data_IF_669830312111
#
_entry.id   IF_669830312111
#
_cell.length_a   1.000
_cell.length_b   1.000
_cell.length_c   1.000
_cell.angle_alpha   90.00
_cell.angle_beta   90.00
_cell.angle_gamma   90.00
#
_symmetry.space_group_name_H-M   'P 1'
#
loop_
_entity.id
_entity.type
_entity.pdbx_description
1 polymer ?
#
# COMPACT_ATOMS: atom_id res chain seq x y z
N UNK A 1 -23.20 -62.48 -5.08
CA UNK A 1 -21.75 -62.54 -4.27
C UNK A 1 -20.80 -61.44 -5.50
N UNK A 2 -20.64 -60.70 -5.33
CA UNK A 2 -19.31 -59.84 -5.69
C UNK A 2 -18.66 -58.98 -5.17
N UNK A 3 -18.09 -58.67 -4.56
CA UNK A 3 -17.30 -57.73 -3.65
C UNK A 3 -16.16 -56.90 -4.78
N UNK A 4 -16.41 -55.76 -4.99
CA UNK A 4 -14.91 -54.83 -5.79
C UNK A 4 -15.02 -53.67 -4.76
N UNK A 5 -13.92 -53.45 -4.08
CA UNK A 5 -13.82 -52.70 -3.00
C UNK A 5 -12.88 -52.06 -4.24
N UNK A 6 -12.85 -51.29 -4.44
CA UNK A 6 -12.35 -49.98 -5.48
C UNK A 6 -11.20 -49.26 -4.47
N UNK A 7 -9.88 -49.15 -4.45
CA UNK A 7 -9.06 -48.74 -3.21
C UNK A 7 -9.21 -47.13 -3.67
N UNK A 8 -9.26 -46.52 -2.54
CA UNK A 8 -9.13 -45.23 -2.38
C UNK A 8 -7.83 -44.40 -3.25
N UNK A 9 -8.18 -43.59 -4.22
CA UNK A 9 -6.74 -42.84 -4.47
C UNK A 9 -6.28 -41.84 -3.37
N UNK A 10 -4.74 -42.02 -3.21
CA UNK A 10 -4.39 -40.90 -2.22
C UNK A 10 -4.43 -39.55 -2.84
N UNK A 11 -4.74 -39.14 -1.86
CA UNK A 11 -5.04 -37.24 -1.72
C UNK A 11 -3.48 -36.76 -2.77
N UNK A 12 -3.98 -35.97 -3.54
CA UNK A 12 -2.42 -35.88 -4.32
C UNK A 12 -2.16 -34.30 -3.48
N UNK A 13 -0.82 -34.58 -3.34
CA UNK A 13 -0.26 -33.55 -2.02
C UNK A 13 -0.27 -31.97 -2.68
N UNK A 14 -0.67 -30.87 -2.05
CA UNK A 14 -0.64 -30.05 -2.31
C UNK A 14 0.49 -29.53 -2.96
N UNK A 15 0.56 -28.77 -4.04
CA UNK A 15 1.67 -28.31 -4.44
C UNK A 15 2.42 -27.23 -3.57
N UNK A 16 3.54 -27.71 -3.76
CA UNK A 16 4.51 -26.93 -2.98
C UNK A 16 4.61 -25.48 -2.74
N UNK A 17 4.28 -24.90 -2.09
CA UNK A 17 4.52 -23.17 -1.80
C UNK A 17 5.42 -22.84 -2.70
N UNK A 18 5.18 -22.02 -3.97
CA UNK A 18 6.76 -21.33 -4.56
C UNK A 18 7.81 -21.16 -2.97
N UNK A 19 9.04 -21.41 -3.53
CA UNK A 19 9.66 -21.22 -2.59
C UNK A 19 10.34 -19.90 -2.56
N UNK A 20 10.29 -18.87 -1.32
CA UNK A 20 10.87 -17.55 -1.12
C UNK A 20 10.49 -16.45 -1.77
N UNK A 21 9.20 -15.92 -1.98
CA UNK A 21 8.89 -14.81 -2.23
C UNK A 21 9.06 -14.20 -0.75
N UNK A 22 10.02 -13.09 -0.68
CA UNK A 22 10.29 -12.13 0.43
C UNK A 22 9.09 -11.63 1.31
N UNK A 23 8.76 -11.80 2.49
CA UNK A 23 7.78 -11.61 3.01
C UNK A 23 7.52 -9.75 3.09
N UNK A 24 8.50 -9.11 3.10
CA UNK A 24 8.29 -7.73 2.77
C UNK A 24 8.38 -7.17 1.37
N UNK A 25 7.48 -6.58 0.74
CA UNK A 25 7.25 -6.30 -0.75
C UNK A 25 6.66 -5.04 -1.24
N UNK A 26 7.14 -4.45 -1.89
CA UNK A 26 7.09 -3.19 -2.55
C UNK A 26 6.06 -3.28 -3.62
N UNK A 27 4.91 -3.49 -3.74
CA UNK A 27 4.40 -4.01 -4.98
C UNK A 27 3.04 -2.64 -5.34
N UNK A 28 3.41 -2.33 -6.75
CA UNK A 28 2.80 -0.46 -7.25
C UNK A 28 2.52 -1.02 -8.66
N UNK A 29 1.84 0.03 -9.17
CA UNK A 29 1.46 -0.05 -11.04
C UNK A 29 2.86 1.82 -10.63
N UNK A 30 3.43 1.26 -11.74
CA UNK A 30 4.70 2.26 -11.59
C UNK A 30 4.78 2.83 -13.42
N UNK A 31 5.49 3.11 -13.45
CA UNK A 31 6.36 3.56 -14.83
C UNK A 31 8.17 3.87 -14.46
N UNK A 32 8.62 4.27 -15.52
CA UNK A 32 9.91 4.77 -15.37
C UNK A 32 10.48 5.75 -14.19
N UNK A 33 9.52 6.65 -14.61
CA UNK A 33 10.09 7.65 -14.01
C UNK A 33 8.60 7.89 -12.21
N UNK A 34 7.70 7.43 -12.66
CA UNK A 34 6.51 7.39 -11.71
C UNK A 34 6.38 6.17 -10.44
N UNK A 35 4.88 6.57 -9.61
CA UNK A 35 5.01 4.64 -8.82
C UNK A 35 3.77 5.46 -8.51
N UNK A 36 2.58 5.08 -8.02
CA UNK A 36 1.18 5.09 -8.11
C UNK A 36 0.88 4.79 -6.43
N UNK A 37 0.51 6.04 -5.61
CA UNK A 37 0.31 5.28 -4.66
C UNK A 37 -1.22 5.82 -4.11
N UNK A 38 -2.04 4.95 -3.27
CA UNK A 38 -3.57 5.32 -2.71
C UNK A 38 -3.62 6.22 -1.98
N UNK A 39 -4.58 7.07 -1.17
CA UNK A 39 -5.30 7.77 -0.19
C UNK A 39 -6.64 8.05 -0.22
N UNK A 40 -6.75 8.27 0.82
CA UNK A 40 -8.66 8.35 1.04
C UNK A 40 -8.64 9.39 1.76
N UNK A 41 -9.60 10.17 1.18
CA UNK A 41 -10.27 11.68 1.91
C UNK A 41 -12.11 11.87 2.09
N UNK A 42 -12.02 12.70 2.59
CA UNK A 42 -13.33 13.35 2.75
C UNK A 42 -13.95 14.01 1.74
N UNK A 43 -14.98 13.87 1.03
CA UNK A 43 -15.14 14.81 -0.71
C UNK A 43 -14.92 15.89 -0.85
N UNK A 44 -14.88 17.06 0.55
CA UNK A 44 -14.36 18.59 0.31
C UNK A 44 -12.73 18.44 0.36
N UNK A 45 -12.18 17.38 0.43
CA UNK A 45 -10.14 17.50 0.11
C UNK A 45 -10.30 16.47 -1.02
N UNK A 46 -10.79 15.06 -1.34
CA UNK A 46 -11.28 14.57 -2.37
C UNK A 46 -11.09 15.17 -3.84
N UNK A 47 -12.58 15.39 -3.79
CA UNK A 47 -12.83 15.87 -4.80
C UNK A 47 -12.09 17.18 -5.57
N UNK A 48 -11.87 18.42 -4.62
CA UNK A 48 -10.57 19.35 -5.25
C UNK A 48 -9.57 19.03 -5.59
N UNK A 49 -9.22 18.10 -4.92
CA UNK A 49 -7.58 17.07 -5.49
C UNK A 49 -7.51 16.29 -6.44
N UNK A 50 -8.37 15.91 -6.83
CA UNK A 50 -8.88 14.95 -8.14
C UNK A 50 -9.25 16.57 -9.73
N UNK A 51 -9.86 17.07 -9.40
CA UNK A 51 -10.18 17.79 -10.42
C UNK A 51 -9.09 18.95 -10.79
N UNK A 52 -8.35 19.53 -9.94
CA UNK A 52 -7.45 20.14 -9.76
C UNK A 52 -5.85 19.25 -9.61
N UNK A 53 -5.50 18.43 -10.19
CA UNK A 53 -4.40 17.75 -10.18
C UNK A 53 -3.18 17.83 -8.72
N UNK A 54 -3.79 18.52 -7.92
CA UNK A 54 -3.15 19.03 -6.46
C UNK A 54 -4.14 19.31 -5.34
N UNK A 55 -3.65 19.17 -3.84
CA UNK A 55 -4.65 19.49 -2.69
C UNK A 55 -4.81 20.41 -2.39
N UNK A 56 -5.99 20.75 -1.78
CA UNK A 56 -6.61 22.09 -1.65
C UNK A 56 -6.18 22.91 -0.47
N UNK A 57 -6.21 24.17 -0.68
CA UNK A 57 -5.49 24.89 1.20
C UNK A 57 -5.64 24.21 2.33
N UNK A 58 -7.04 23.87 1.97
CA UNK A 58 -7.46 22.80 3.20
C UNK A 58 -7.21 21.50 3.82
N UNK A 59 -5.94 21.14 2.84
CA UNK A 59 -5.40 20.00 3.05
C UNK A 59 -4.19 20.12 4.49
N UNK A 60 -4.52 19.55 5.32
CA UNK A 60 -3.32 20.08 6.58
C UNK A 60 -2.25 19.23 6.39
N UNK A 61 -1.18 20.38 6.44
CA UNK A 61 0.30 20.09 5.59
C UNK A 61 1.01 19.86 7.02
N UNK A 62 0.64 20.10 7.91
CA UNK A 62 1.26 19.67 9.55
C UNK A 62 0.91 18.70 10.22
N UNK A 63 -0.24 17.76 9.45
CA UNK A 63 -0.14 15.93 9.88
C UNK A 63 0.54 15.63 9.42
N UNK A 64 0.85 14.18 9.92
CA UNK A 64 1.50 13.11 8.86
C UNK A 64 0.70 12.42 7.84
N UNK A 65 0.83 12.30 6.71
CA UNK A 65 0.20 11.63 5.71
C UNK A 65 0.80 10.79 5.58
N UNK A 66 -0.09 9.49 5.26
CA UNK A 66 0.27 7.95 4.74
C UNK A 66 -0.17 7.56 3.56
N UNK A 67 0.35 7.44 2.47
CA UNK A 67 0.98 6.69 1.43
C UNK A 67 0.84 5.22 1.09
N UNK A 68 0.40 4.62 -0.07
CA UNK A 68 0.35 3.20 0.46
C UNK A 68 0.14 2.90 -1.22
N UNK A 69 1.24 1.86 -1.58
CA UNK A 69 1.21 1.62 -3.02
C UNK A 69 0.45 0.67 -3.13
N UNK A 70 -0.21 -0.08 -2.19
CA UNK A 70 -1.00 -1.13 -2.58
C UNK A 70 -2.66 -0.90 -3.09
N UNK A 71 -3.51 -0.93 -3.46
CA UNK A 71 -4.82 -0.53 -3.81
C UNK A 71 -5.60 -1.52 -2.68
N UNK A 72 -5.47 -2.94 -2.96
CA UNK A 72 -6.34 -3.36 -1.59
C UNK A 72 -5.79 -3.31 -0.19
N UNK A 73 -4.58 -2.87 0.34
CA UNK A 73 -4.45 -2.12 1.15
C UNK A 73 -4.98 -0.95 1.65
N UNK A 74 -5.22 -0.22 0.47
CA UNK A 74 -6.14 0.90 0.74
C UNK A 74 -7.74 0.86 0.56
N UNK A 75 -7.79 -0.47 -0.04
CA UNK A 75 -9.59 -0.68 0.34
C UNK A 75 -9.71 -1.17 1.47
N UNK A 76 -9.09 -2.12 2.43
CA UNK A 76 -9.39 -2.74 3.71
C UNK A 76 -8.77 -1.38 4.80
N UNK A 77 -8.16 -0.06 4.25
CA UNK A 77 -8.20 1.20 5.09
C UNK A 77 -9.08 1.80 5.18
N UNK A 78 -10.13 2.49 4.13
CA UNK A 78 -11.25 2.69 3.88
C UNK A 78 -12.48 2.25 3.92
N UNK A 79 -12.28 0.98 3.98
CA UNK A 79 -13.70 0.32 4.03
C UNK A 79 -14.42 0.55 2.49
N UNK A 80 -13.37 0.28 1.02
CA UNK A 80 -13.72 0.31 -0.16
C UNK A 80 -14.60 1.62 0.09
N UNK A 81 -14.19 2.97 0.67
CA UNK A 81 -14.79 4.43 0.46
C UNK A 81 -16.23 4.42 1.13
N UNK A 82 -16.47 3.25 2.29
CA UNK A 82 -17.41 4.04 2.82
C UNK A 82 -17.14 4.32 4.12
N UNK A 83 -15.58 4.22 5.09
CA UNK A 83 -15.48 4.90 6.23
C UNK A 83 -16.03 6.63 6.15
N UNK A 84 -16.08 6.79 7.00
CA UNK A 84 -16.52 8.47 7.64
C UNK A 84 -15.19 9.23 7.22
N UNK A 85 -15.36 10.40 6.71
CA UNK A 85 -13.37 10.87 5.67
C UNK A 85 -12.85 10.16 4.94
N UNK A 86 -13.24 9.12 4.06
CA UNK A 86 -12.23 8.31 3.76
C UNK A 86 -13.64 8.32 2.25
N UNK A 87 -14.15 8.91 1.97
CA UNK A 87 -15.18 8.62 0.91
C UNK A 87 -14.85 8.77 0.01
N UNK A 88 -14.09 9.38 -0.68
CA UNK A 88 -12.97 9.93 -2.00
C UNK A 88 -11.68 9.29 -1.94
N UNK A 89 -11.34 8.00 -3.10
CA UNK A 89 -10.20 7.33 -2.77
C UNK A 89 -9.44 7.83 -3.89
N UNK A 90 -8.12 7.77 -3.65
CA UNK A 90 -7.20 8.50 -5.25
C UNK A 90 -5.84 7.77 -5.33
N UNK A 91 -6.17 7.57 -6.47
CA UNK A 91 -5.08 7.25 -6.95
C UNK A 91 -4.08 8.62 -7.69
N UNK A 92 -3.08 8.54 -6.74
CA UNK A 92 -1.48 9.44 -6.71
C UNK A 92 -0.40 9.34 -7.55
N UNK A 93 -0.56 9.70 -8.55
CA UNK A 93 0.96 9.39 -9.06
C UNK A 93 1.99 10.52 -8.71
N UNK A 94 3.31 9.73 -8.38
CA UNK A 94 4.25 10.83 -7.34
C UNK A 94 5.50 10.25 -7.90
N UNK A 95 6.46 11.09 -8.60
CA UNK A 95 7.92 11.15 -9.14
C UNK A 95 8.71 9.56 -7.88
N UNK A 96 9.25 8.77 -8.31
CA UNK A 96 9.88 8.19 -8.24
C UNK A 96 11.25 8.75 -7.53
N UNK A 97 11.68 9.54 -7.90
CA UNK A 97 12.87 10.22 -6.99
C UNK A 97 12.15 10.39 -5.83
N UNK A 98 11.14 11.16 -5.51
CA UNK A 98 10.04 11.48 -4.25
C UNK A 98 10.12 10.56 -3.72
N UNK A 99 9.67 9.28 -3.95
CA UNK A 99 9.29 7.95 -3.10
C UNK A 99 10.57 7.59 -2.93
N UNK A 100 11.89 7.40 -3.71
CA UNK A 100 13.14 7.11 -3.37
C UNK A 100 13.52 7.73 -2.21
N UNK A 101 13.46 9.07 -2.34
CA UNK A 101 13.90 9.93 -1.11
C UNK A 101 13.36 10.02 -0.01
N UNK A 102 12.21 9.62 -0.02
CA UNK A 102 11.21 9.51 1.48
C UNK A 102 11.80 7.75 1.87
N UNK A 103 12.22 7.16 1.37
CA UNK A 103 12.58 5.95 1.60
C UNK A 103 14.07 5.97 2.28
N UNK A 104 14.57 6.59 1.56
CA UNK A 104 16.07 7.09 2.01
C UNK A 104 16.34 7.59 3.74
N UNK A 105 15.37 8.15 3.46
CA UNK A 105 15.09 9.29 4.59
C UNK A 105 13.92 8.87 5.63
N UNK A 106 13.62 7.47 5.66
CA UNK A 106 12.56 6.95 6.72
C UNK A 106 13.02 5.84 7.51
N UNK A 107 12.34 6.54 8.87
CA UNK A 107 12.93 5.38 9.65
C UNK A 107 11.27 4.51 9.85
N UNK A 108 11.95 2.74 10.52
CA UNK A 108 10.70 2.37 10.72
C UNK A 108 9.56 2.83 11.97
N UNK A 109 8.32 2.83 11.93
CA UNK A 109 7.34 2.69 12.31
C UNK A 109 7.48 2.29 14.53
N UNK A 110 8.24 0.85 14.38
CA UNK A 110 8.60 0.61 15.13
C UNK A 110 9.75 -0.01 16.34
N UNK A 111 10.00 0.03 16.90
CA UNK A 111 11.70 -0.35 17.61
C UNK A 111 12.31 -1.98 16.85
N UNK A 112 12.89 -1.68 15.93
CA UNK A 112 13.35 -3.17 16.01
C UNK A 112 15.38 -3.18 16.62
N UNK A 113 15.52 -4.29 17.76
CA UNK A 113 16.85 -4.01 18.74
C UNK A 113 18.16 -4.52 17.41
N UNK A 114 17.98 -5.38 16.59
CA UNK A 114 19.17 -5.53 15.63
C UNK A 114 19.45 -4.40 15.12
N UNK A 115 18.51 -3.74 14.26
CA UNK A 115 18.67 -2.25 13.31
C UNK A 115 19.13 -1.15 14.04
N UNK A 116 18.38 -0.86 15.12
CA UNK A 116 18.21 0.46 15.98
C UNK A 116 19.41 0.26 17.37
N UNK A 117 19.49 -0.66 17.75
CA UNK A 117 19.85 -0.61 19.00
C UNK A 117 19.22 -0.42 20.26
N UNK A 118 19.44 0.39 20.76
CA UNK A 118 18.82 0.91 22.18
C UNK A 118 17.58 1.62 21.87
N UNK A 119 16.10 1.60 22.77
CA UNK A 119 14.99 2.55 22.03
C UNK A 119 14.68 3.61 22.60
N UNK A 120 15.88 4.26 22.96
CA UNK A 120 16.00 5.59 22.79
C UNK A 120 16.70 6.07 22.05
N UNK A 121 17.74 5.59 20.96
CA UNK A 121 18.05 5.79 20.05
C UNK A 121 17.12 5.72 18.67
N UNK A 122 16.57 4.89 18.82
CA UNK A 122 15.70 4.72 17.77
C UNK A 122 14.10 5.82 18.27
N UNK A 123 13.50 6.35 19.25
CA UNK A 123 13.03 7.41 19.71
C UNK A 123 13.45 8.62 18.52
N UNK A 124 15.35 9.07 19.02
CA UNK A 124 15.35 10.46 18.77
C UNK A 124 15.79 10.54 17.18
N UNK A 125 15.74 8.94 16.61
CA UNK A 125 15.72 8.92 15.22
C UNK A 125 14.38 9.32 14.12
N UNK A 126 13.27 8.42 15.02
CA UNK A 126 11.95 8.81 14.96
C UNK A 126 11.59 10.06 14.63
N UNK A 127 11.94 11.08 15.69
CA UNK A 127 11.46 12.20 16.23
C UNK A 127 12.15 13.41 14.75
N UNK A 128 13.22 12.84 14.29
CA UNK A 128 13.90 13.75 12.99
C UNK A 128 13.72 13.23 12.36
N UNK A 129 13.29 11.92 11.39
CA UNK A 129 13.26 11.26 10.36
C UNK A 129 11.88 12.38 9.36
N UNK A 130 11.92 12.34 8.49
CA UNK A 130 10.59 13.41 7.98
C UNK A 130 9.67 12.34 7.18
N UNK A 131 10.32 10.83 7.35
CA UNK A 131 9.28 9.81 6.49
C UNK A 131 9.19 8.29 7.41
N UNK A 132 8.36 8.11 7.65
CA UNK A 132 8.21 6.37 8.27
C UNK A 132 8.14 5.38 7.48
N UNK A 133 8.22 4.38 8.00
CA UNK A 133 7.60 3.01 6.99
C UNK A 133 7.05 2.38 8.20
N UNK A 134 6.26 1.52 8.23
CA UNK A 134 5.61 0.60 8.51
C UNK A 134 4.78 -0.40 7.44
N UNK A 135 5.02 -1.71 8.09
CA UNK A 135 4.77 -2.84 7.02
C UNK A 135 3.20 -3.59 7.83
N UNK A 136 2.24 -3.86 7.05
CA UNK A 136 1.19 -4.29 7.30
C UNK A 136 1.45 -5.27 6.91
N UNK A 137 0.39 -6.51 7.12
CA UNK A 137 -0.36 -7.66 6.06
C UNK A 137 -1.23 -7.39 4.87
N UNK A 138 -0.30 -7.34 3.14
CA UNK A 138 -1.39 -7.07 2.37
C UNK A 138 -2.36 -7.88 2.29
N UNK A 139 -3.46 -8.06 1.34
CA UNK A 139 -4.85 -8.26 1.54
C UNK A 139 -5.48 -8.51 0.20
N UNK A 140 -5.97 -9.94 0.03
CA UNK A 140 -6.78 -10.37 -0.22
C UNK A 140 -7.97 -9.80 -1.16
N UNK A 141 -8.91 -10.04 -2.22
CA UNK A 141 -10.27 -9.43 -2.46
C UNK A 141 -11.20 -9.41 -1.69
N UNK A 142 -11.43 -10.30 -0.30
CA UNK A 142 -12.39 -10.10 0.44
C UNK A 142 -11.81 -9.54 2.01
N UNK A 143 -10.63 -8.84 1.76
CA UNK A 143 -9.68 -8.17 2.72
C UNK A 143 -8.82 -9.15 4.08
N UNK A 144 -8.83 -10.03 3.21
CA UNK A 144 -8.24 -10.80 4.40
C UNK A 144 -6.66 -10.81 4.26
N UNK A 145 -5.93 -11.05 5.38
CA UNK A 145 -4.93 -11.11 5.32
C UNK A 145 -3.91 -11.88 4.96
N UNK A 146 -2.76 -11.36 4.01
CA UNK A 146 -2.07 -12.49 3.02
C UNK A 146 -0.99 -12.69 4.35
N UNK A 147 0.18 -13.68 3.58
CA UNK A 147 1.55 -14.02 4.10
C UNK A 147 2.61 -12.61 4.35
N UNK A 148 2.48 -12.14 2.90
CA UNK A 148 3.42 -10.94 2.84
C UNK A 148 2.75 -9.94 3.47
N UNK A 149 3.69 -8.84 3.24
CA UNK A 149 3.85 -7.47 3.60
C UNK A 149 3.59 -6.18 2.82
N UNK A 150 2.78 -5.27 3.26
CA UNK A 150 2.68 -4.41 2.21
C UNK A 150 3.18 -3.22 3.09
N UNK A 151 3.81 -2.24 2.38
CA UNK A 151 4.41 -0.93 2.51
C UNK A 151 3.19 0.42 2.92
N UNK A 152 3.22 0.80 4.08
CA UNK A 152 3.16 1.92 4.04
C UNK A 152 3.86 3.57 4.68
N UNK A 153 4.23 4.37 3.58
CA UNK A 153 5.20 5.41 3.96
C UNK A 153 4.41 6.53 4.47
N UNK A 154 4.68 6.77 5.83
CA UNK A 154 4.23 8.49 6.55
C UNK A 154 5.14 9.15 5.91
N UNK A 155 4.23 10.36 5.74
CA UNK A 155 5.59 11.86 5.37
C UNK A 155 5.23 12.72 6.45
N UNK A 156 5.78 13.65 7.07
CA UNK A 156 5.78 14.13 7.77
C UNK A 156 6.61 15.95 7.64
N UNK A 157 6.68 17.37 7.72
CA UNK A 157 7.28 17.73 7.58
C UNK A 157 7.86 18.22 6.15
N UNK A 158 8.94 18.29 6.14
CA UNK A 158 9.67 18.33 4.81
C UNK A 158 9.31 17.24 4.07
N UNK A 159 8.79 15.78 4.32
CA UNK A 159 8.47 15.31 3.44
C UNK A 159 7.08 15.61 2.95
N UNK A 160 6.32 15.71 3.85
CA UNK A 160 4.46 16.02 3.15
C UNK A 160 4.61 17.41 2.32
N UNK A 161 5.65 18.49 2.74
CA UNK A 161 5.60 19.64 1.91
C UNK A 161 6.07 18.91 0.42
N UNK A 162 7.17 18.55 -0.25
CA UNK A 162 8.11 17.69 -1.05
C UNK A 162 6.95 17.10 -1.88
N UNK A 163 6.14 16.17 -0.81
CA UNK A 163 5.20 15.33 -1.59
C UNK A 163 4.35 16.15 -1.92
N UNK A 164 3.33 16.83 -1.60
CA UNK A 164 2.24 17.98 -2.21
C UNK A 164 2.62 19.62 -2.76
N UNK A 165 3.94 19.32 -2.99
CA UNK A 165 4.56 20.56 -4.14
C UNK A 165 5.19 19.92 -4.77
N UNK A 166 5.96 19.00 -5.30
CA UNK A 166 7.04 18.79 -5.95
C UNK A 166 6.76 17.55 -6.52
N UNK A 167 6.26 16.42 -5.72
CA UNK A 167 6.36 14.57 -6.50
C UNK A 167 5.35 14.46 -6.91
N UNK A 168 3.98 15.15 -6.79
CA UNK A 168 2.61 14.73 -7.44
C UNK A 168 2.82 15.14 -8.94
N UNK A 169 2.34 14.24 -9.58
CA UNK A 169 2.15 14.34 -11.17
C UNK A 169 1.17 14.42 -11.73
N UNK A 170 0.11 13.69 -10.94
CA UNK A 170 -0.86 13.51 -11.35
C UNK A 170 -2.07 12.91 -9.86
N UNK A 171 -3.27 12.96 -10.45
CA UNK A 171 -4.30 12.73 -8.64
C UNK A 171 -5.83 12.37 -9.29
N UNK A 172 -6.18 11.07 -9.27
CA UNK A 172 -7.29 10.29 -10.24
C UNK A 172 -8.16 9.97 -8.99
N UNK A 173 -9.34 10.12 -9.22
CA UNK A 173 -10.15 9.65 -8.28
C UNK A 173 -10.91 8.39 -8.79
N UNK A 174 -11.03 7.39 -7.78
CA UNK A 174 -10.47 6.29 -8.46
C UNK A 174 -11.57 5.74 -7.31
N UNK A 175 -12.41 6.49 -6.95
CA UNK A 175 -13.97 5.93 -6.24
C UNK A 175 -14.66 5.28 -6.92
N UNK A 176 -15.29 5.14 -7.99
CA UNK A 176 -16.04 4.35 -9.04
C UNK A 176 -15.36 3.17 -9.15
N UNK A 177 -13.98 3.13 -9.83
CA UNK A 177 -13.46 1.74 -9.26
C UNK A 177 -13.45 0.63 -8.03
N UNK A 178 -13.25 1.37 -7.18
CA UNK A 178 -13.27 0.78 -5.69
C UNK A 178 -14.88 0.42 -5.18
N UNK A 179 -15.58 1.20 -5.85
CA UNK A 179 -17.24 0.73 -5.76
C UNK A 179 -17.53 -0.73 -6.59
N UNK A 180 -17.27 -0.43 -8.08
CA UNK A 180 -17.18 -1.58 -8.67
C UNK A 180 -16.39 -2.60 -8.44
N UNK A 181 -15.52 -2.78 -8.41
CA UNK A 181 -14.78 -3.87 -7.53
C UNK A 181 -15.70 -4.49 -6.41
N UNK A 182 -15.61 -3.76 -5.40
CA UNK A 182 -16.67 -3.84 -4.12
C UNK A 182 -18.12 -4.82 -4.60
N UNK A 183 -18.61 -4.19 -5.63
CA UNK A 183 -19.79 -4.52 -6.03
C UNK A 183 -19.99 -6.43 -6.19
N UNK A 184 -18.90 -6.61 -7.43
CA UNK A 184 -18.49 -7.90 -7.82
C UNK A 184 -17.78 -8.70 -7.01
N UNK A 185 -17.27 -8.45 -5.98
CA UNK A 185 -16.52 -9.14 -4.52
C UNK A 185 -18.07 -9.54 -3.93
N UNK A 186 -18.63 -8.61 -3.84
CA UNK A 186 -20.23 -8.73 -3.16
C UNK A 186 -21.19 -10.43 -3.71
N UNK A 187 -21.10 -9.97 -4.93
CA UNK A 187 -21.60 -10.88 -6.40
C UNK A 187 -21.18 -11.98 -5.76
N UNK A 188 -19.85 -12.43 -5.54
CA UNK A 188 -18.88 -13.57 -6.01
C UNK A 188 -18.29 -13.77 -7.00
N UNK A 189 -18.22 -12.91 -7.91
CA UNK A 189 -17.89 -12.60 -9.35
C UNK A 189 -16.31 -11.97 -8.97
N UNK A 190 -15.85 -12.90 -8.35
CA UNK A 190 -13.79 -12.58 -7.95
C UNK A 190 -13.07 -12.27 -9.53
N UNK A 191 -13.23 -13.56 -10.49
CA UNK A 191 -12.45 -13.32 -11.26
C UNK A 191 -13.03 -11.96 -12.68
N UNK A 192 -13.61 -11.13 -12.53
CA UNK A 192 -13.98 -10.19 -13.05
C UNK A 192 -13.64 -8.69 -12.01
N UNK A 193 -13.94 -9.09 -10.67
CA UNK A 193 -13.22 -8.47 -9.71
C UNK A 193 -11.51 -7.73 -9.81
N UNK A 194 -11.10 -9.11 -10.35
CA UNK A 194 -9.94 -9.54 -10.14
C UNK A 194 -8.98 -8.90 -11.56
N UNK A 195 -9.84 -8.68 -12.59
CA UNK A 195 -9.58 -8.02 -13.81
C UNK A 195 -9.78 -6.26 -13.81
N UNK A 196 -10.09 -5.93 -12.97
CA UNK A 196 -10.28 -4.68 -12.78
C UNK A 196 -9.35 -4.07 -11.66
N UNK A 197 -8.54 -4.93 -11.14
CA UNK A 197 -7.32 -4.18 -10.03
C UNK A 197 -6.21 -3.88 -11.26
N UNK A 198 -6.16 -2.93 -10.37
CA UNK A 198 -4.52 -1.58 -10.87
C UNK A 198 -3.54 -2.74 -10.96
N UNK A 199 -2.80 -2.91 -12.04
CA UNK A 199 -1.86 -4.00 -11.99
C UNK A 199 -0.88 -3.37 -11.27
N UNK A 200 -0.26 -3.86 -10.55
CA UNK A 200 0.67 -3.97 -9.19
C UNK A 200 1.95 -5.17 -9.48
N UNK A 201 3.10 -4.31 -10.04
CA UNK A 201 4.44 -5.02 -9.86
C UNK A 201 4.86 -5.33 -8.85
N UNK A 202 6.03 -5.86 -8.66
CA UNK A 202 6.95 -5.81 -8.12
C UNK A 202 8.19 -3.74 -8.34
N UNK A 203 8.01 -3.71 -7.48
CA UNK A 203 8.67 -2.11 -7.52
C UNK A 203 10.46 -2.13 -7.03
N UNK A 204 11.28 -1.67 -7.48
CA UNK A 204 12.84 -2.03 -7.63
C UNK A 204 12.95 -0.76 -6.45
N UNK A 205 13.63 -1.39 -5.64
CA UNK A 205 14.19 -0.50 -4.39
C UNK A 205 15.82 -1.33 -4.10
N UNK A 206 16.52 -0.30 -4.15
CA UNK A 206 18.26 -0.20 -3.33
C UNK A 206 18.41 -1.15 -2.12
N UNK A 207 19.01 -2.27 -2.33
CA UNK A 207 19.18 -3.67 -1.58
C UNK A 207 19.99 -2.56 -0.68
N UNK A 208 20.20 -1.53 0.22
CA UNK A 208 20.66 -1.09 1.49
C UNK A 208 19.65 -0.44 1.90
N UNK A 209 18.62 0.61 1.00
CA UNK A 209 17.37 1.31 1.80
C UNK A 209 16.50 -0.44 1.98
N UNK A 210 16.34 -0.99 1.62
CA UNK A 210 15.31 -2.52 1.69
C UNK A 210 16.13 -2.69 3.30
N UNK A 211 17.43 -3.37 2.92
CA UNK A 211 18.12 -3.99 4.76
C UNK A 211 17.58 -3.07 6.05
N UNK A 212 17.74 -1.85 5.33
CA UNK A 212 17.19 -0.58 6.83
C UNK A 212 15.44 -0.63 7.02
N UNK A 213 15.05 -1.19 5.98
CA UNK A 213 13.37 -0.98 6.34
C UNK A 213 12.97 -2.32 6.63
N UNK A 214 13.31 -3.12 6.56
CA UNK A 214 12.95 -4.84 6.86
C UNK A 214 13.32 -5.43 8.09
N UNK A 215 12.03 -5.87 8.80
CA UNK A 215 12.95 -6.47 10.04
C UNK A 215 11.50 -7.38 10.53
#
# INVERSE_FOLDING_TARGET
VNDQNEPNEPNEPNEPNEPNEPRFRIRARHTESTITVYQAYRPEIGGPAARHGRFPSSWKRDRMTWIKPSFLWMMYRCGWGTKEGQETVLAIEISREGFHWALRNACLSHHVPALHGEAADWKRQLRRAPARVQWDPERDLYLNPLPHRSLQLGLAGEAAARYADEWIVGIEDVTPLATEVHALVRAGELGAAAGLLPEERPYPVEDEVLARLRA
#
